data_IF_675634272346
#
_entry.id   IF_675634272346
#
_cell.length_a   1.000
_cell.length_b   1.000
_cell.length_c   1.000
_cell.angle_alpha   90.00
_cell.angle_beta   90.00
_cell.angle_gamma   90.00
#
_symmetry.space_group_name_H-M   'P 1'
#
loop_
_entity.id
_entity.type
_entity.pdbx_description
1 polymer ?
#
# COMPACT_ATOMS: atom_id res chain seq x y z
N UNK A 1 9.06 -11.07 20.81
CA UNK A 1 8.70 -11.55 19.10
C UNK A 1 9.67 -11.25 17.90
N UNK A 2 9.94 -12.04 17.29
CA UNK A 2 10.51 -11.34 15.91
C UNK A 2 9.57 -11.37 15.16
N UNK A 3 9.74 -10.03 14.33
CA UNK A 3 8.46 -10.24 13.31
C UNK A 3 9.54 -9.26 11.86
N UNK A 4 9.35 -10.14 11.29
CA UNK A 4 9.50 -9.52 9.61
C UNK A 4 8.64 -9.10 8.57
N UNK A 5 9.48 -8.16 8.18
CA UNK A 5 8.42 -7.38 7.62
C UNK A 5 9.26 -7.14 5.69
N UNK A 6 8.25 -7.48 4.85
CA UNK A 6 8.82 -7.47 3.77
C UNK A 6 8.22 -6.15 2.62
N UNK A 7 8.94 -5.08 2.96
CA UNK A 7 8.63 -3.84 1.57
C UNK A 7 9.65 -3.92 0.73
N UNK A 8 9.08 -2.87 -0.68
CA UNK A 8 9.84 -2.79 -1.12
C UNK A 8 10.86 -1.27 -0.91
N UNK A 9 11.92 -0.83 -1.33
CA UNK A 9 12.56 0.46 -1.09
C UNK A 9 12.08 1.22 -1.66
N UNK A 10 11.55 2.63 -1.36
CA UNK A 10 11.54 3.51 -1.80
C UNK A 10 12.30 4.27 -2.47
N UNK A 11 12.30 4.30 -3.98
CA UNK A 11 12.92 5.04 -5.24
C UNK A 11 14.04 5.87 -4.46
N UNK A 12 15.13 5.64 -4.42
CA UNK A 12 16.58 6.82 -4.14
C UNK A 12 16.69 7.50 -5.44
N UNK A 13 16.31 8.84 -4.65
CA UNK A 13 15.29 10.09 -5.44
C UNK A 13 14.54 10.84 -5.43
N UNK A 14 13.75 10.04 -4.84
CA UNK A 14 12.21 10.48 -4.19
C UNK A 14 11.00 11.01 -5.26
N UNK A 15 9.68 11.69 -5.42
CA UNK A 15 9.30 12.26 -6.25
C UNK A 15 10.58 13.63 -6.46
N UNK A 16 10.32 14.12 -7.80
CA UNK A 16 10.76 15.37 -8.44
C UNK A 16 11.14 16.21 -6.83
N UNK A 17 12.08 17.10 -6.54
CA UNK A 17 12.05 18.34 -5.95
C UNK A 17 10.84 19.09 -5.97
N UNK A 18 10.06 19.21 -7.66
CA UNK A 18 9.17 20.09 -7.70
C UNK A 18 7.66 19.70 -7.09
N UNK A 19 7.72 18.57 -6.55
CA UNK A 19 6.54 18.50 -5.59
C UNK A 19 6.49 18.55 -3.79
N UNK A 20 6.84 20.09 -3.85
CA UNK A 20 6.63 20.43 -1.92
C UNK A 20 5.44 19.54 -1.30
N UNK A 21 5.54 18.30 -1.33
CA UNK A 21 4.37 17.87 -0.26
C UNK A 21 4.50 18.81 1.00
N UNK A 22 5.61 19.96 1.53
CA UNK A 22 5.19 20.80 2.97
C UNK A 22 4.18 21.56 1.97
N UNK A 23 3.59 21.81 1.03
CA UNK A 23 2.73 23.12 0.49
C UNK A 23 1.41 22.14 0.40
N UNK A 24 1.30 20.52 0.63
CA UNK A 24 0.01 20.74 0.45
C UNK A 24 -0.77 21.16 1.51
N UNK A 25 -2.34 20.97 1.64
CA UNK A 25 -2.68 21.81 2.71
C UNK A 25 -2.95 20.28 3.85
N UNK A 26 -2.96 20.12 5.00
CA UNK A 26 -3.15 19.35 5.96
C UNK A 26 -4.27 19.56 6.21
N UNK A 27 -5.41 18.01 5.96
CA UNK A 27 -6.31 17.99 6.41
C UNK A 27 -6.47 17.22 8.00
N UNK A 28 -6.72 18.56 9.01
CA UNK A 28 -7.19 18.21 10.63
C UNK A 28 -7.92 17.25 10.45
N UNK A 29 -9.17 17.54 9.91
CA UNK A 29 -10.08 16.51 10.17
C UNK A 29 -10.89 16.23 8.99
N UNK A 30 -11.35 14.70 8.84
CA UNK A 30 -11.94 14.51 8.14
C UNK A 30 -13.81 14.87 8.01
N UNK A 31 -14.29 15.09 6.83
CA UNK A 31 -15.95 15.55 7.25
C UNK A 31 -16.69 14.76 7.89
N UNK A 32 -16.63 13.60 7.71
CA UNK A 32 -17.21 12.26 8.88
C UNK A 32 -17.21 12.32 10.50
N UNK A 33 -16.22 13.15 10.67
CA UNK A 33 -15.35 13.30 12.17
C UNK A 33 -14.52 12.28 12.17
N UNK A 34 -13.90 11.56 11.72
CA UNK A 34 -13.00 10.34 11.63
C UNK A 34 -11.66 11.71 12.04
N UNK A 35 -11.32 11.48 13.26
CA UNK A 35 -9.80 12.15 13.50
C UNK A 35 -8.73 11.28 13.23
N UNK A 36 -8.13 11.35 12.03
CA UNK A 36 -6.89 10.60 11.88
C UNK A 36 -5.70 10.98 13.15
N UNK A 37 -5.12 10.36 13.42
CA UNK A 37 -3.54 11.39 14.26
C UNK A 37 -2.83 11.80 13.91
N UNK A 38 -2.96 12.99 12.78
CA UNK A 38 -1.91 13.67 12.38
C UNK A 38 -0.55 13.88 13.34
N UNK A 39 0.35 13.01 12.87
CA UNK A 39 1.86 13.25 13.24
C UNK A 39 2.35 14.65 12.66
N UNK A 40 2.83 15.33 13.86
CA UNK A 40 3.10 16.72 13.44
C UNK A 40 4.51 16.84 12.29
N UNK A 41 4.69 15.35 11.81
CA UNK A 41 5.50 15.68 10.49
C UNK A 41 5.27 14.11 10.21
N UNK A 42 5.28 13.93 9.19
CA UNK A 42 5.65 12.58 8.60
C UNK A 42 7.13 12.27 8.67
N UNK A 43 8.34 11.72 9.50
CA UNK A 43 9.55 11.58 8.70
C UNK A 43 9.73 10.38 7.77
N UNK A 44 10.31 11.03 6.97
CA UNK A 44 10.42 9.86 5.51
C UNK A 44 12.19 10.09 5.66
N UNK A 45 12.52 8.39 6.29
CA UNK A 45 13.93 8.22 5.65
C UNK A 45 13.77 7.75 4.70
N UNK A 46 14.27 8.33 3.89
CA UNK A 46 15.02 7.90 2.26
C UNK A 46 15.16 6.06 2.57
N UNK A 47 14.36 5.15 1.92
CA UNK A 47 15.08 3.65 1.75
C UNK A 47 14.16 3.10 3.04
N UNK A 48 13.11 3.56 3.58
CA UNK A 48 12.04 3.16 4.82
C UNK A 48 10.88 3.35 4.22
N UNK A 49 10.27 2.37 3.86
CA UNK A 49 8.78 2.45 3.13
C UNK A 49 8.09 3.72 4.18
N UNK A 50 8.04 4.93 3.91
CA UNK A 50 6.68 5.88 4.00
C UNK A 50 6.35 5.79 5.64
N UNK A 51 5.86 6.61 5.87
CA UNK A 51 5.54 6.40 7.78
C UNK A 51 4.94 5.07 8.39
N UNK A 52 4.92 4.06 7.58
CA UNK A 52 4.45 2.43 7.86
C UNK A 52 5.50 2.07 8.68
N UNK A 53 6.96 2.42 8.08
CA UNK A 53 7.50 1.33 9.02
C UNK A 53 8.70 2.47 10.38
N UNK A 54 8.60 3.40 9.49
CA UNK A 54 9.52 5.13 10.09
C UNK A 54 8.09 6.17 10.77
N UNK A 55 8.65 7.01 11.55
CA UNK A 55 7.99 7.94 12.11
C UNK A 55 7.01 7.55 13.24
N UNK A 56 6.74 8.40 13.96
CA UNK A 56 5.57 8.90 15.03
C UNK A 56 4.45 7.38 14.87
N UNK A 57 4.32 7.59 13.63
CA UNK A 57 3.13 6.54 13.75
C UNK A 57 3.29 5.24 12.85
N UNK A 58 5.12 5.11 13.01
CA UNK A 58 5.71 3.66 12.36
C UNK A 58 5.33 2.55 12.79
N UNK A 59 5.10 1.34 11.96
CA UNK A 59 5.11 0.15 12.98
C UNK A 59 6.59 -0.21 13.79
N UNK A 60 7.68 0.41 13.33
CA UNK A 60 9.07 0.19 13.85
C UNK A 60 8.77 1.03 15.41
N UNK A 61 8.01 2.13 15.61
CA UNK A 61 7.82 2.49 16.96
C UNK A 61 6.68 1.75 17.93
N UNK A 62 5.93 1.52 17.10
CA UNK A 62 4.99 0.48 17.66
C UNK A 62 5.53 -0.79 17.98
N UNK A 63 6.38 -1.33 17.69
CA UNK A 63 6.45 -2.79 17.82
C UNK A 63 7.84 -2.76 19.13
N UNK A 64 8.78 -1.73 18.97
CA UNK A 64 9.82 -1.89 19.72
C UNK A 64 9.64 -1.36 20.90
N UNK A 65 8.55 -0.57 21.39
CA UNK A 65 8.07 0.22 22.45
C UNK A 65 7.13 -0.91 23.16
N UNK A 66 7.02 -2.14 22.19
CA UNK A 66 6.47 -3.18 23.45
C UNK A 66 7.18 -4.88 23.56
N UNK A 67 8.39 -3.89 23.13
CA UNK A 67 9.58 -4.90 23.58
C UNK A 67 9.83 -6.02 22.26
N UNK A 68 9.26 -5.68 20.69
CA UNK A 68 9.12 -6.59 19.86
C UNK A 68 10.45 -6.54 18.83
N UNK A 69 11.03 -7.07 18.24
CA UNK A 69 11.95 -6.87 17.18
C UNK A 69 11.44 -6.59 15.70
N UNK A 70 11.69 -5.95 15.12
CA UNK A 70 11.33 -5.57 13.58
C UNK A 70 12.37 -5.69 12.76
N UNK A 71 12.34 -6.31 11.76
CA UNK A 71 13.61 -6.53 10.49
C UNK A 71 12.59 -6.28 9.20
N UNK A 72 12.87 -5.45 8.62
CA UNK A 72 12.34 -5.12 7.01
C UNK A 72 13.31 -5.09 6.24
N UNK A 73 13.09 -6.44 5.08
CA UNK A 73 14.19 -6.47 3.92
C UNK A 73 13.15 -6.05 2.60
N UNK A 74 13.61 -5.78 1.45
CA UNK A 74 13.17 -5.96 0.15
C UNK A 74 13.79 -7.39 -0.46
N UNK A 75 14.77 -7.65 -0.10
CA UNK A 75 15.37 -9.14 -0.57
C UNK A 75 14.69 -10.38 0.16
N UNK A 76 13.84 -11.12 -1.23
CA UNK A 76 12.75 -11.80 -1.16
C UNK A 76 12.61 -12.88 -1.74
N UNK A 77 13.63 -12.81 -3.52
CA UNK A 77 12.95 -13.30 -4.02
C UNK A 77 13.97 -14.75 -4.35
N UNK A 78 15.46 -14.64 -4.02
CA UNK A 78 16.29 -15.42 -4.56
C UNK A 78 16.32 -16.41 -3.29
N UNK A 79 16.29 -17.77 -3.87
CA UNK A 79 16.73 -18.78 -2.69
C UNK A 79 17.88 -17.93 -1.59
N UNK A 80 17.89 -18.78 -0.54
CA UNK A 80 18.88 -18.04 0.47
C UNK A 80 18.64 -16.46 0.57
N UNK A 81 17.90 -15.59 0.17
CA UNK A 81 17.70 -13.91 0.49
C UNK A 81 17.38 -14.44 1.96
N UNK A 82 17.48 -12.43 1.95
CA UNK A 82 17.69 -11.89 3.43
C UNK A 82 16.14 -12.36 4.14
N UNK A 83 15.38 -12.83 3.47
CA UNK A 83 13.85 -12.62 3.90
C UNK A 83 14.16 -14.09 4.53
N UNK A 84 14.56 -14.86 3.38
CA UNK A 84 14.60 -16.42 4.08
C UNK A 84 15.52 -16.64 4.84
N UNK A 85 16.68 -15.57 5.27
CA UNK A 85 17.39 -16.22 6.34
C UNK A 85 16.97 -15.81 7.52
N UNK A 86 15.78 -14.66 7.62
CA UNK A 86 15.20 -13.96 8.70
C UNK A 86 13.88 -14.76 9.21
N UNK A 87 13.22 -15.24 7.99
CA UNK A 87 12.33 -16.36 8.22
C UNK A 87 12.33 -17.32 9.43
N UNK A 88 13.71 -18.03 9.32
CA UNK A 88 13.79 -18.98 10.07
C UNK A 88 13.34 -19.16 11.55
N UNK A 89 13.51 -17.58 12.28
CA UNK A 89 13.16 -17.32 13.62
C UNK A 89 12.06 -16.70 13.78
N UNK A 90 11.42 -16.16 12.79
CA UNK A 90 10.73 -15.27 12.59
C UNK A 90 9.26 -15.75 13.42
N UNK A 91 8.25 -14.96 14.50
CA UNK A 91 7.28 -15.20 15.20
C UNK A 91 5.93 -14.54 14.05
N UNK A 92 6.41 -13.76 13.57
CA UNK A 92 5.29 -13.20 12.78
C UNK A 92 6.08 -12.73 11.26
N UNK A 93 5.38 -13.23 10.43
CA UNK A 93 5.58 -12.16 8.31
C UNK A 93 4.38 -11.38 8.10
N UNK A 94 5.10 -10.11 7.80
CA UNK A 94 4.09 -9.31 7.31
C UNK A 94 4.97 -9.28 5.81
N UNK A 95 4.07 -9.15 4.62
CA UNK A 95 4.01 -9.32 3.83
C UNK A 95 3.04 -8.12 3.19
N UNK A 96 3.09 -8.22 1.52
CA UNK A 96 1.84 -7.39 0.61
C UNK A 96 1.59 -8.47 -0.29
N UNK A 97 0.43 -7.94 -1.27
CA UNK A 97 -0.21 -8.49 -2.78
C UNK A 97 0.50 -7.68 -3.22
N UNK A 98 0.61 -6.79 -3.50
CA UNK A 98 1.61 -5.71 -4.25
C UNK A 98 2.99 -6.08 -4.61
N UNK A 99 3.81 -6.49 -3.34
CA UNK A 99 5.03 -6.66 -3.48
C UNK A 99 5.14 -8.63 -2.33
N UNK A 100 4.63 -9.30 -3.05
CA UNK A 100 4.36 -10.32 -2.12
C UNK A 100 5.89 -11.07 -2.05
N UNK A 101 5.87 -11.44 -0.65
CA UNK A 101 7.08 -13.11 -0.66
C UNK A 101 6.24 -13.82 -0.70
N UNK A 102 5.97 -14.94 -1.23
CA UNK A 102 5.72 -15.95 -1.76
C UNK A 102 5.78 -16.99 -0.42
N UNK A 103 5.05 -17.17 0.58
CA UNK A 103 5.08 -17.96 1.46
C UNK A 103 4.71 -19.46 0.97
N UNK A 104 5.52 -19.99 0.33
CA UNK A 104 4.98 -21.66 -0.21
C UNK A 104 5.38 -22.68 1.35
N UNK A 105 5.11 -23.63 0.57
CA UNK A 105 4.90 -24.66 1.46
C UNK A 105 6.67 -24.65 2.06
N UNK A 106 7.18 -24.86 1.19
CA UNK A 106 8.95 -24.74 1.46
C UNK A 106 9.00 -23.54 2.67
N UNK A 107 9.30 -22.60 2.64
CA UNK A 107 9.11 -21.56 3.09
C UNK A 107 9.08 -21.76 4.57
N UNK A 108 7.29 -22.26 5.01
CA UNK A 108 6.44 -22.68 5.79
C UNK A 108 7.91 -23.50 6.80
N UNK A 109 7.94 -24.29 6.16
CA UNK A 109 8.40 -25.24 6.68
C UNK A 109 9.83 -24.99 7.52
N UNK A 110 10.19 -23.96 6.82
CA UNK A 110 12.01 -23.42 7.13
C UNK A 110 11.57 -22.63 8.32
N UNK A 111 10.00 -22.03 8.51
CA UNK A 111 9.91 -21.23 10.12
C UNK A 111 8.90 -21.51 11.32
N UNK A 112 10.92 -21.98 11.95
CA UNK A 112 9.72 -23.00 13.16
C UNK A 112 9.14 -22.25 14.16
N UNK A 113 9.38 -20.41 14.18
CA UNK A 113 8.58 -20.03 15.22
C UNK A 113 7.03 -19.54 14.73
N UNK A 114 7.00 -19.29 13.28
CA UNK A 114 5.97 -18.69 12.82
C UNK A 114 4.67 -19.01 13.61
N UNK A 115 3.83 -18.56 13.59
CA UNK A 115 2.85 -18.12 14.52
C UNK A 115 1.44 -17.47 13.53
N UNK A 116 2.23 -16.25 12.77
CA UNK A 116 1.45 -15.43 11.79
C UNK A 116 1.49 -15.05 10.97
N UNK A 117 0.90 -15.02 10.26
CA UNK A 117 1.26 -14.61 8.03
C UNK A 117 0.04 -13.27 8.17
N UNK A 118 0.60 -11.97 8.27
CA UNK A 118 -0.03 -10.52 7.98
C UNK A 118 -0.01 -10.31 6.22
N UNK A 119 -1.19 -10.20 5.92
CA UNK A 119 -0.97 -9.51 4.31
C UNK A 119 -1.58 -8.09 3.96
N UNK A 120 -0.55 -7.04 4.44
CA UNK A 120 -0.94 -5.77 4.44
C UNK A 120 -1.30 -5.54 3.32
N UNK A 121 -2.96 -5.73 2.90
CA UNK A 121 -3.49 -5.39 1.77
C UNK A 121 -4.63 -6.93 2.11
N UNK A 122 -5.85 -6.46 1.00
CA UNK A 122 -6.51 -7.33 0.16
C UNK A 122 -5.71 -8.60 -0.48
N UNK A 123 -6.38 -9.95 -0.33
CA UNK A 123 -5.24 -11.04 -0.67
C UNK A 123 -4.71 -11.38 -0.14
N UNK A 124 -4.58 -13.10 0.05
CA UNK A 124 -3.36 -13.58 0.74
C UNK A 124 -2.82 -15.12 -0.72
N UNK A 125 -3.34 -14.62 -1.54
CA UNK A 125 -2.59 -15.43 -2.74
C UNK A 125 -1.06 -15.93 -3.16
N UNK A 126 -0.34 -15.36 -2.07
CA UNK A 126 1.13 -15.09 -1.89
C UNK A 126 1.05 -16.20 -0.75
N UNK A 127 0.37 -16.85 -0.44
CA UNK A 127 0.68 -17.71 1.20
C UNK A 127 -0.24 -19.24 0.61
N UNK A 128 0.46 -20.13 0.79
CA UNK A 128 0.14 -21.30 1.10
C UNK A 128 -0.82 -21.70 2.17
N UNK A 129 -1.97 -21.48 1.95
CA UNK A 129 -3.06 -21.91 3.17
C UNK A 129 -3.18 -23.19 3.45
N UNK A 130 -2.74 -23.94 2.95
CA UNK A 130 -2.85 -25.62 3.27
C UNK A 130 -1.67 -25.41 4.22
N UNK A 131 -0.61 -25.10 3.74
CA UNK A 131 0.35 -25.17 4.47
C UNK A 131 0.38 -24.61 5.91
N UNK A 132 0.17 -23.60 5.50
CA UNK A 132 -0.53 -22.35 7.04
C UNK A 132 -1.32 -23.54 7.79
N UNK A 133 -2.29 -24.05 7.70
CA UNK A 133 -3.26 -24.51 8.40
C UNK A 133 -2.51 -26.12 9.13
N UNK A 134 -1.48 -26.32 7.97
CA UNK A 134 -1.15 -27.98 8.61
C UNK A 134 -0.14 -27.01 9.72
N UNK A 135 0.93 -26.55 9.87
CA UNK A 135 1.17 -25.80 10.56
C UNK A 135 0.96 -24.92 11.45
N UNK A 136 -0.36 -24.78 11.65
CA UNK A 136 -1.11 -23.89 12.81
C UNK A 136 -0.43 -22.47 12.72
N UNK A 137 -0.10 -21.18 11.47
CA UNK A 137 0.37 -20.42 11.33
C UNK A 137 -1.44 -20.04 11.04
N UNK A 138 -1.78 -18.56 11.41
CA UNK A 138 -2.65 -18.13 11.70
C UNK A 138 -2.57 -17.11 10.30
N UNK A 139 -3.57 -16.92 9.22
CA UNK A 139 -3.64 -15.82 7.86
C UNK A 139 -4.23 -15.04 8.29
N UNK A 140 -3.98 -13.72 7.94
CA UNK A 140 -4.59 -12.59 8.32
C UNK A 140 -4.88 -11.61 7.11
N UNK A 141 -5.62 -10.61 6.63
CA UNK A 141 -5.74 -9.65 5.96
C UNK A 141 -6.36 -9.03 6.24
N UNK A 142 -6.16 -7.40 5.69
CA UNK A 142 -5.94 -6.12 6.03
C UNK A 142 -7.20 -5.88 5.28
N UNK A 143 -8.05 -6.39 5.40
CA UNK A 143 -9.65 -6.63 4.76
C UNK A 143 -10.56 -4.74 5.09
N UNK A 144 -10.76 -4.33 4.10
CA UNK A 144 -11.65 -2.96 4.06
C UNK A 144 -10.72 -1.88 4.44
N UNK A 145 -9.34 -1.85 4.80
CA UNK A 145 -8.88 -0.65 5.18
C UNK A 145 -8.74 0.45 4.20
N UNK A 146 -8.47 0.26 3.02
CA UNK A 146 -8.60 1.21 1.93
C UNK A 146 -9.90 1.36 0.87
N UNK A 147 -10.90 0.70 1.28
CA UNK A 147 -11.75 0.35 0.50
C UNK A 147 -12.43 1.81 0.08
N UNK A 148 -12.55 2.96 0.83
CA UNK A 148 -13.42 3.93 0.43
C UNK A 148 -11.98 4.85 -0.02
N UNK A 149 -10.60 4.70 -0.37
CA UNK A 149 -9.93 5.38 -0.91
C UNK A 149 -9.97 4.56 -2.79
N UNK A 150 -9.87 3.26 -2.71
CA UNK A 150 -10.03 2.86 -3.69
C UNK A 150 -11.30 3.33 -4.42
N UNK A 151 -13.03 3.14 -4.30
CA UNK A 151 -14.44 3.64 -4.53
C UNK A 151 -13.81 5.25 -5.10
N UNK A 152 -13.37 6.18 -4.35
CA UNK A 152 -13.09 7.71 -4.46
C UNK A 152 -11.94 7.34 -5.76
N UNK A 153 -10.89 6.80 -5.67
CA UNK A 153 -10.03 6.77 -6.76
C UNK A 153 -10.84 6.38 -8.05
N UNK A 154 -11.36 5.53 -7.88
CA UNK A 154 -12.42 4.79 -9.50
C UNK A 154 -13.28 5.71 -9.90
N UNK A 155 -14.29 6.31 -9.04
CA UNK A 155 -14.71 7.62 -9.12
C UNK A 155 -14.20 8.65 -10.04
N UNK A 156 -12.98 8.87 -9.47
CA UNK A 156 -12.23 10.34 -9.66
C UNK A 156 -11.48 9.83 -11.56
N UNK A 157 -11.46 8.76 -11.66
CA UNK A 157 -10.97 7.56 -12.39
C UNK A 157 -12.10 8.30 -13.89
N UNK A 158 -12.44 7.69 -13.61
CA UNK A 158 -14.59 7.77 -14.34
C UNK A 158 -14.77 8.62 -14.73
N UNK A 159 -14.58 9.69 -14.10
CA UNK A 159 -14.84 11.13 -14.37
C UNK A 159 -14.33 11.81 -15.43
N UNK A 160 -12.37 11.79 -14.95
CA UNK A 160 -11.49 11.82 -15.63
C UNK A 160 -11.20 11.78 -17.04
N UNK A 161 -12.01 10.18 -17.22
CA UNK A 161 -12.00 9.49 -18.64
C UNK A 161 -13.49 10.32 -19.83
N UNK A 162 -14.75 10.00 -18.73
CA UNK A 162 -15.46 10.77 -19.32
C UNK A 162 -15.79 12.15 -19.52
N UNK A 163 -15.32 13.10 -18.94
CA UNK A 163 -14.83 14.35 -19.00
C UNK A 163 -13.38 15.15 -19.70
N UNK A 164 -12.77 14.01 -20.50
CA UNK A 164 -11.56 14.32 -20.93
C UNK A 164 -10.37 15.41 -20.20
N UNK A 165 -10.40 14.86 -18.93
CA UNK A 165 -9.60 15.82 -18.18
C UNK A 165 -8.27 16.03 -18.71
N UNK A 166 -6.92 14.75 -19.03
CA UNK A 166 -6.02 14.42 -19.19
C UNK A 166 -5.49 15.23 -20.32
N UNK A 167 -6.61 15.46 -21.38
CA UNK A 167 -6.12 15.95 -22.83
C UNK A 167 -6.41 17.27 -22.46
N UNK A 168 -7.21 18.01 -22.10
CA UNK A 168 -7.57 19.36 -21.70
C UNK A 168 -6.43 20.02 -20.92
N UNK A 169 -6.18 19.32 -19.70
CA UNK A 169 -5.09 20.13 -18.97
C UNK A 169 -3.55 19.85 -19.89
N UNK A 170 -3.72 18.90 -20.22
CA UNK A 170 -2.44 18.95 -21.39
C UNK A 170 -2.63 20.59 -22.31
N UNK A 171 -3.76 20.57 -23.46
CA UNK A 171 -4.05 21.18 -24.07
C UNK A 171 -3.73 22.90 -23.04
N UNK A 172 -4.24 23.11 -21.95
CA UNK A 172 -4.19 24.10 -21.13
C UNK A 172 -2.58 24.37 -20.86
N UNK A 173 -1.69 23.66 -20.61
CA UNK A 173 -0.92 24.06 -20.03
C UNK A 173 0.23 24.29 -21.15
N UNK A 174 0.02 23.45 -22.42
CA UNK A 174 0.77 24.52 -23.36
C UNK A 174 0.45 25.17 -23.93
N UNK A 175 -0.54 26.04 -23.54
CA UNK A 175 -1.06 27.49 -23.48
C UNK A 175 -2.09 27.55 -24.91
N UNK A 176 -2.95 26.45 -25.19
CA UNK A 176 -3.98 26.15 -25.55
C UNK A 176 -5.10 26.84 -24.86
N UNK A 177 -6.44 26.47 -25.97
CA UNK A 177 -7.64 26.53 -25.07
C UNK A 177 -8.70 26.73 -26.37
N UNK A 178 -9.28 25.55 -26.28
CA UNK A 178 -10.53 24.98 -27.19
C UNK A 178 -11.67 24.32 -26.68
N UNK A 179 -12.30 25.37 -26.59
CA UNK A 179 -13.88 24.88 -26.28
C UNK A 179 -14.12 23.62 -27.31
N UNK A 180 -14.26 23.81 -28.31
CA UNK A 180 -14.87 22.90 -29.18
C UNK A 180 -14.26 21.12 -29.62
N UNK A 181 -13.04 21.36 -28.82
CA UNK A 181 -12.52 19.85 -29.09
C UNK A 181 -12.98 19.26 -27.47
N UNK A 182 -13.21 20.52 -25.96
CA UNK A 182 -13.54 19.65 -24.84
C UNK A 182 -15.16 19.35 -24.82
N UNK A 183 -15.74 20.05 -25.73
CA UNK A 183 -17.20 19.90 -26.02
C UNK A 183 -17.25 18.09 -26.37
N UNK A 184 -16.57 18.36 -27.78
CA UNK A 184 -16.76 17.49 -28.71
C UNK A 184 -16.26 15.59 -27.92
N UNK A 185 -15.50 15.61 -26.94
CA UNK A 185 -14.72 14.58 -26.25
C UNK A 185 -15.24 14.44 -25.02
N UNK A 186 -15.98 15.15 -24.35
CA UNK A 186 -16.67 15.00 -22.93
C UNK A 186 -17.81 14.39 -23.36
N UNK A 187 -18.29 14.03 -21.91
CA UNK A 187 -19.80 13.56 -21.88
C UNK A 187 -20.14 13.79 -20.58
N UNK A 188 -21.29 13.87 -20.09
CA UNK A 188 -21.76 13.67 -18.72
C UNK A 188 -22.18 11.99 -18.96
N UNK A 189 -21.59 11.92 -17.33
CA UNK A 189 -21.72 10.72 -16.60
C UNK A 189 -23.29 10.07 -16.26
N UNK A 190 -24.37 10.94 -16.75
CA UNK A 190 -25.37 10.74 -16.53
C UNK A 190 -26.28 9.82 -17.51
N UNK A 191 -27.20 8.58 -16.98
CA UNK A 191 -27.74 8.01 -17.82
C UNK A 191 -26.81 7.01 -18.39
N UNK A 192 -25.32 6.81 -18.18
CA UNK A 192 -24.35 5.99 -18.45
C UNK A 192 -24.37 4.83 -17.95
N UNK A 193 -23.99 3.53 -18.32
CA UNK A 193 -23.95 2.43 -17.62
C UNK A 193 -22.50 2.27 -17.36
N UNK A 194 -22.46 1.59 -16.23
CA UNK A 194 -21.07 1.46 -15.62
C UNK A 194 -21.07 0.01 -15.50
N UNK A 195 -19.66 -0.67 -15.98
CA UNK A 195 -19.84 -1.92 -15.73
C UNK A 195 -18.78 -2.07 -14.74
N UNK A 196 -18.72 -3.16 -13.40
CA UNK A 196 -17.38 -3.28 -12.81
C UNK A 196 -17.02 -4.43 -12.77
N UNK A 197 -15.63 -4.83 -12.46
CA UNK A 197 -15.16 -6.30 -12.16
C UNK A 197 -14.61 -5.93 -11.14
N UNK A 198 -15.54 -7.14 -10.33
CA UNK A 198 -15.54 -7.20 -8.68
C UNK A 198 -16.12 -5.55 -8.08
N UNK A 199 -16.69 -6.22 -6.96
CA UNK A 199 -17.60 -5.12 -5.92
C UNK A 199 -17.51 -4.69 -4.44
N UNK A 200 -16.48 -4.95 -4.13
CA UNK A 200 -16.26 -5.39 -2.96
C UNK A 200 -15.73 -5.91 -2.33
#
# INVERSE_FOLDING_TARGET
MKVLCILYDDPKGGMPSSYPVETLPKIEKYPDGQTLPTPKGIDFNPGELLGCVSGELGLRKFLEDAGHTLVVTNDKDAPGCAAEKELVDADVVISQPFFPFYLTKERIAMAKNLKMAITAGIGSDHVDLQAAMDNKIDVMEVTFCNSRSVAEHIVMMILSLVRDYHNQYRIINEGGWNIADAVRRSYDLEGMHVGTVAAG
#
